data_IF_492287626459
#
_entry.id   IF_492287626459
#
_cell.length_a   1.000
_cell.length_b   1.000
_cell.length_c   1.000
_cell.angle_alpha   90.00
_cell.angle_beta   90.00
_cell.angle_gamma   90.00
#
_symmetry.space_group_name_H-M   'P 1'
#
loop_
_entity.id
_entity.type
_entity.pdbx_description
1 polymer ?
#
# COMPACT_ATOMS: atom_id res chain seq x y z
N UNK A 1 17.18 -23.40 23.17
CA UNK A 1 16.50 -21.92 22.89
C UNK A 1 17.10 -22.60 20.84
N UNK A 2 15.67 -22.53 20.65
CA UNK A 2 16.46 -23.16 18.87
C UNK A 2 16.46 -22.05 18.10
N UNK A 3 17.44 -22.22 17.12
CA UNK A 3 17.40 -20.84 16.70
C UNK A 3 16.50 -21.14 15.36
N UNK A 4 15.25 -20.39 15.14
CA UNK A 4 14.80 -20.15 13.94
C UNK A 4 15.70 -20.26 12.62
N UNK A 5 16.10 -21.77 12.38
CA UNK A 5 16.50 -21.82 10.83
C UNK A 5 15.31 -21.12 9.73
N UNK A 6 15.81 -20.21 9.30
CA UNK A 6 15.19 -19.28 7.63
C UNK A 6 15.09 -20.78 7.26
N UNK A 7 14.02 -20.63 6.00
CA UNK A 7 14.30 -22.22 4.87
C UNK A 7 15.48 -21.96 4.36
N UNK A 8 16.46 -22.28 4.10
CA UNK A 8 17.44 -21.98 3.08
C UNK A 8 16.88 -21.67 2.00
N UNK A 9 17.48 -20.43 0.55
CA UNK A 9 16.16 -20.32 -0.53
C UNK A 9 16.66 -21.49 -1.18
N UNK A 10 15.78 -22.18 -1.28
CA UNK A 10 15.51 -23.16 -2.57
C UNK A 10 16.31 -22.87 -3.40
N UNK A 11 17.65 -24.13 -3.46
CA UNK A 11 18.57 -24.22 -4.39
C UNK A 11 18.18 -23.97 -5.88
N UNK A 12 18.54 -22.66 -6.35
CA UNK A 12 18.22 -21.81 -7.70
C UNK A 12 17.89 -23.18 -8.93
N UNK A 13 16.97 -23.55 -9.57
CA UNK A 13 16.77 -24.64 -10.71
C UNK A 13 17.93 -24.13 -11.27
N UNK A 14 18.94 -25.19 -11.29
CA UNK A 14 20.27 -25.51 -12.14
C UNK A 14 19.78 -25.24 -13.91
N UNK A 15 18.60 -24.75 -14.13
CA UNK A 15 18.59 -24.79 -15.96
C UNK A 15 17.67 -23.51 -16.10
N UNK A 16 17.29 -22.56 -15.28
CA UNK A 16 16.70 -21.37 -15.58
C UNK A 16 17.46 -20.61 -16.97
N UNK A 17 16.77 -20.35 -18.04
CA UNK A 17 17.05 -19.82 -18.89
C UNK A 17 16.40 -18.45 -19.28
N UNK A 18 16.08 -17.70 -17.88
CA UNK A 18 14.95 -16.65 -18.22
C UNK A 18 15.71 -15.53 -17.20
N UNK A 19 15.63 -14.14 -17.09
CA UNK A 19 16.13 -13.21 -15.98
C UNK A 19 14.98 -13.31 -14.74
N UNK A 20 16.12 -14.52 -13.55
CA UNK A 20 15.24 -14.75 -12.38
C UNK A 20 15.41 -13.58 -11.55
N UNK A 21 14.31 -12.45 -10.88
CA UNK A 21 14.24 -11.91 -10.04
C UNK A 21 13.90 -12.55 -8.56
N UNK A 22 14.75 -11.69 -7.33
CA UNK A 22 14.16 -11.96 -6.14
C UNK A 22 13.89 -10.27 -5.55
N UNK A 23 12.70 -10.71 -5.49
CA UNK A 23 11.62 -9.29 -4.63
C UNK A 23 11.57 -9.81 -3.13
N UNK A 24 12.65 -8.85 -2.43
CA UNK A 24 12.09 -8.49 -1.08
C UNK A 24 11.46 -7.91 -0.84
N UNK A 25 9.88 -8.18 0.57
CA UNK A 25 9.40 -7.27 0.72
C UNK A 25 9.08 -7.76 2.17
N UNK A 26 8.14 -6.75 2.52
CA UNK A 26 6.99 -6.43 3.90
C UNK A 26 6.19 -6.20 3.60
N UNK A 27 5.18 -7.21 4.70
CA UNK A 27 3.57 -7.18 4.38
C UNK A 27 3.05 -6.15 4.63
N UNK A 28 3.90 -5.10 5.58
CA UNK A 28 3.35 -3.68 6.29
C UNK A 28 4.15 -2.81 5.75
N UNK A 29 5.19 -2.87 4.71
CA UNK A 29 5.67 -1.87 3.72
C UNK A 29 4.56 -1.22 2.56
N UNK A 30 4.42 0.09 2.75
CA UNK A 30 3.11 0.43 1.50
C UNK A 30 3.62 0.05 0.35
N UNK A 31 5.20 0.34 0.21
CA UNK A 31 5.89 0.93 -0.79
C UNK A 31 5.93 -0.92 -1.11
N UNK A 32 6.19 -2.03 -0.51
CA UNK A 32 6.00 -3.57 -0.80
C UNK A 32 4.79 -3.77 -1.33
N UNK A 33 3.80 -3.52 -0.68
CA UNK A 33 2.36 -3.80 -0.89
C UNK A 33 1.93 -3.31 -2.30
N UNK A 34 2.72 -2.07 -2.44
CA UNK A 34 2.24 -1.43 -3.91
C UNK A 34 2.90 -2.20 -5.16
N UNK A 35 4.72 -2.39 -4.74
CA UNK A 35 5.12 -3.11 -6.20
C UNK A 35 4.72 -4.91 -5.98
N UNK A 36 4.02 -5.50 -5.01
CA UNK A 36 3.90 -6.66 -5.28
C UNK A 36 2.32 -6.72 -6.28
N UNK A 37 1.38 -6.13 -5.50
CA UNK A 37 0.23 -5.48 -6.54
C UNK A 37 0.24 -5.47 -7.62
N UNK A 38 1.22 -4.43 -7.77
CA UNK A 38 1.44 -4.57 -9.43
C UNK A 38 2.48 -5.85 -10.14
N UNK A 39 2.89 -6.75 -9.54
CA UNK A 39 3.00 -7.67 -9.81
C UNK A 39 2.13 -9.44 -9.89
N UNK A 40 0.96 -8.73 -9.13
CA UNK A 40 -0.05 -9.75 -9.62
C UNK A 40 -0.59 -9.06 -10.75
N UNK A 41 -0.36 -7.54 -10.84
CA UNK A 41 -1.50 -7.81 -12.22
C UNK A 41 -0.61 -7.95 -13.07
N UNK A 42 0.72 -8.07 -13.34
CA UNK A 42 1.74 -8.10 -14.51
C UNK A 42 1.21 -9.49 -14.45
N UNK A 43 1.64 -10.21 -13.78
CA UNK A 43 1.00 -11.46 -14.22
C UNK A 43 -0.27 -11.83 -14.76
N UNK A 44 -1.47 -11.47 -14.49
CA UNK A 44 -2.50 -11.46 -14.86
C UNK A 44 -2.80 -10.93 -16.77
N UNK A 45 -2.14 -9.87 -16.59
CA UNK A 45 -2.05 -9.40 -18.35
C UNK A 45 -1.41 -10.22 -19.16
N UNK A 46 -0.31 -10.51 -18.10
CA UNK A 46 1.16 -11.32 -19.30
C UNK A 46 1.32 -12.87 -18.37
N UNK A 47 0.43 -14.36 -18.78
CA UNK A 47 0.48 -15.05 -18.32
C UNK A 47 1.55 -15.96 -19.29
N UNK A 48 1.75 -15.69 -20.41
CA UNK A 48 2.70 -16.05 -21.33
C UNK A 48 4.49 -15.46 -21.37
N UNK A 49 4.28 -14.38 -19.96
CA UNK A 49 5.55 -13.90 -19.63
C UNK A 49 6.98 -14.85 -19.51
N UNK A 50 7.87 -14.70 -19.28
CA UNK A 50 8.83 -15.26 -19.13
C UNK A 50 9.76 -15.36 -17.92
N UNK A 51 9.78 -13.65 -17.77
CA UNK A 51 10.11 -13.29 -16.85
C UNK A 51 9.77 -14.31 -15.11
N UNK A 52 10.65 -14.94 -14.24
CA UNK A 52 10.49 -14.98 -13.45
C UNK A 52 10.84 -14.14 -12.06
N UNK A 53 9.42 -13.83 -11.06
CA UNK A 53 10.04 -13.47 -9.62
C UNK A 53 9.73 -13.85 -8.60
N UNK A 54 10.60 -14.34 -8.18
CA UNK A 54 10.64 -14.80 -6.38
C UNK A 54 9.98 -13.48 -5.91
N UNK A 55 9.14 -13.50 -4.74
CA UNK A 55 8.94 -12.70 -3.92
C UNK A 55 9.35 -14.02 -2.24
N UNK A 56 10.80 -12.63 -1.82
CA UNK A 56 10.59 -13.04 -0.42
C UNK A 56 10.18 -12.10 0.45
N UNK A 57 9.62 -12.84 1.48
CA UNK A 57 8.74 -11.75 2.75
C UNK A 57 10.57 -11.54 3.65
N UNK A 58 10.59 -10.43 3.82
CA UNK A 58 11.72 -10.47 4.96
C UNK A 58 10.73 -10.07 5.97
N UNK A 59 11.36 -10.86 7.31
CA UNK A 59 11.21 -11.23 8.39
C UNK A 59 12.35 -10.20 9.40
N UNK A 60 11.55 -9.73 10.52
CA UNK A 60 11.80 -8.68 11.18
C UNK A 60 12.49 -9.81 12.17
N UNK A 61 13.52 -10.15 13.08
CA UNK A 61 13.77 -10.80 14.13
C UNK A 61 12.88 -10.20 15.74
N UNK A 62 13.35 -10.93 16.61
CA UNK A 62 12.83 -10.31 18.05
C UNK A 62 12.59 -9.00 18.42
N UNK A 63 13.79 -8.30 17.97
CA UNK A 63 14.00 -6.85 18.44
C UNK A 63 14.18 -5.96 17.26
N UNK A 64 13.23 -6.48 15.90
CA UNK A 64 12.63 -5.70 14.95
C UNK A 64 13.69 -5.57 13.95
N UNK A 65 14.91 -5.76 13.85
CA UNK A 65 16.03 -6.02 12.97
C UNK A 65 15.80 -6.75 12.03
N UNK A 66 16.15 -6.09 10.59
CA UNK A 66 16.37 -6.64 9.66
C UNK A 66 17.62 -7.83 9.80
N UNK A 67 17.64 -9.18 9.08
CA UNK A 67 18.19 -9.81 8.92
C UNK A 67 19.76 -9.47 8.70
N UNK A 68 21.03 -10.02 8.71
CA UNK A 68 22.28 -9.70 8.25
C UNK A 68 22.11 -10.13 6.90
N UNK A 69 21.23 -11.36 6.46
CA UNK A 69 21.79 -11.96 5.16
C UNK A 69 20.94 -10.91 4.03
N UNK A 70 19.82 -10.53 4.26
CA UNK A 70 19.02 -9.74 3.28
C UNK A 70 20.61 -8.16 3.65
N UNK A 71 20.79 -7.31 4.94
CA UNK A 71 21.44 -6.37 4.80
C UNK A 71 22.72 -6.73 3.83
N UNK A 72 23.39 -7.68 3.82
CA UNK A 72 24.39 -8.02 2.60
C UNK A 72 24.26 -7.75 1.19
N UNK A 73 22.75 -8.05 1.03
CA UNK A 73 22.47 -7.72 -0.21
C UNK A 73 21.62 -6.94 -0.20
N UNK A 74 21.17 -5.90 0.18
CA UNK A 74 20.68 -4.91 0.40
C UNK A 74 21.37 -3.45 1.64
N UNK A 75 22.16 -3.26 1.51
CA UNK A 75 23.02 -2.45 2.20
C UNK A 75 22.19 -1.14 3.21
N UNK A 76 20.90 -0.79 2.22
CA UNK A 76 20.21 0.07 2.94
C UNK A 76 19.53 -0.34 3.97
N UNK A 77 19.09 -1.96 4.19
CA UNK A 77 17.75 -2.53 4.34
C UNK A 77 16.28 -1.81 3.95
N UNK A 78 15.81 -0.87 3.13
CA UNK A 78 14.78 -0.33 2.54
C UNK A 78 14.05 -1.60 2.02
N UNK A 79 12.81 -1.68 2.09
CA UNK A 79 12.05 -2.61 1.50
C UNK A 79 10.55 -2.20 0.63
N UNK A 80 10.36 -2.23 -0.99
CA UNK A 80 10.89 -3.55 -1.11
C UNK A 80 12.45 -3.46 -1.74
N UNK A 81 12.70 -4.49 -2.03
CA UNK A 81 14.00 -4.23 -2.96
C UNK A 81 14.14 -5.42 -3.99
N UNK A 82 14.19 -5.13 -4.85
CA UNK A 82 14.80 -5.92 -6.63
C UNK A 82 15.98 -5.96 -6.46
N UNK A 83 16.72 -7.32 -6.72
CA UNK A 83 17.82 -7.75 -6.85
C UNK A 83 17.68 -9.10 -7.81
N UNK A 84 18.63 -8.78 -8.27
CA UNK A 84 19.17 -9.73 -9.77
C UNK A 84 20.19 -10.63 -9.51
N UNK A 85 20.64 -11.30 -10.08
CA UNK A 85 21.64 -12.69 -9.98
C UNK A 85 23.02 -11.51 -10.13
N UNK A 86 23.94 -11.03 -9.00
CA UNK A 86 24.46 -10.40 -8.80
C UNK A 86 25.81 -10.62 -10.17
N UNK A 87 25.91 -9.24 -10.71
CA UNK A 87 26.62 -8.20 -9.56
C UNK A 87 26.18 -6.76 -9.45
N UNK A 88 24.62 -7.10 -9.91
CA UNK A 88 23.58 -5.78 -9.97
C UNK A 88 22.55 -5.17 -8.80
N UNK A 89 23.05 -3.91 -8.84
CA UNK A 89 22.93 -2.74 -7.76
C UNK A 89 21.38 -2.91 -7.28
N UNK A 90 20.75 -3.30 -6.47
CA UNK A 90 19.13 -3.44 -5.78
C UNK A 90 18.64 -2.26 -6.65
N UNK A 91 17.13 -2.74 -6.82
CA UNK A 91 15.88 -1.57 -7.15
C UNK A 91 15.51 -1.69 -5.35
N UNK A 92 15.06 -0.50 -5.19
CA UNK A 92 14.35 -0.63 -3.92
C UNK A 92 13.52 1.04 -3.42
N UNK A 93 13.16 1.10 -4.75
CA UNK A 93 11.99 1.87 -4.74
C UNK A 93 10.55 1.65 -5.52
N UNK A 94 9.55 0.98 -5.01
CA UNK A 94 8.22 0.66 -5.37
C UNK A 94 7.89 0.91 -6.85
N UNK A 95 8.29 2.59 -7.20
CA UNK A 95 8.21 2.98 -8.38
C UNK A 95 8.87 3.19 -9.17
N UNK A 96 10.22 2.55 -9.26
CA UNK A 96 11.05 2.46 -9.87
C UNK A 96 11.43 0.81 -10.05
N UNK A 97 10.59 0.36 -9.58
CA UNK A 97 10.55 -1.51 -9.33
C UNK A 97 9.41 -1.51 -10.64
N UNK A 98 8.68 -1.09 -10.55
CA UNK A 98 7.33 -0.74 -11.26
C UNK A 98 7.50 -0.33 -12.97
N UNK A 99 8.20 0.75 -13.01
CA UNK A 99 8.77 1.66 -13.99
C UNK A 99 9.68 0.45 -15.10
N UNK A 100 10.71 -0.29 -14.07
CA UNK A 100 11.58 -1.16 -14.84
C UNK A 100 10.81 -2.45 -15.66
N UNK A 101 9.98 -2.76 -14.59
CA UNK A 101 9.04 -3.66 -15.07
C UNK A 101 8.24 -3.22 -16.22
N UNK A 102 7.19 -2.12 -16.01
CA UNK A 102 6.71 -1.94 -17.19
C UNK A 102 7.13 -1.36 -18.45
N UNK A 103 8.62 -1.47 -18.79
CA UNK A 103 9.58 -1.03 -19.58
C UNK A 103 9.67 -2.03 -20.96
N UNK A 104 9.99 -3.25 -19.96
CA UNK A 104 10.53 -4.78 -20.30
C UNK A 104 9.49 -5.52 -20.46
N UNK A 105 8.76 -6.03 -19.88
CA UNK A 105 7.79 -7.26 -19.66
C UNK A 105 6.76 -6.93 -19.37
N UNK A 106 6.14 -5.83 -19.24
CA UNK A 106 5.18 -5.76 -18.52
C UNK A 106 4.34 -4.57 -18.63
N UNK A 107 4.05 -4.11 -19.99
CA UNK A 107 3.62 -3.03 -20.46
C UNK A 107 2.28 -2.36 -20.04
N UNK A 108 1.62 -3.30 -19.46
CA UNK A 108 0.16 -3.22 -19.13
C UNK A 108 -0.15 -2.72 -17.87
N UNK A 109 1.80 -2.21 -17.06
CA UNK A 109 1.31 -1.91 -16.28
C UNK A 109 1.20 0.10 -16.60
N UNK A 110 1.97 0.31 -17.58
CA UNK A 110 1.91 1.60 -18.12
C UNK A 110 1.48 1.71 -19.37
N UNK A 111 -0.14 1.43 -19.50
CA UNK A 111 -0.13 1.99 -20.98
C UNK A 111 -0.41 2.62 -21.40
N UNK A 112 0.63 2.32 -23.08
CA UNK A 112 0.45 3.72 -24.15
C UNK A 112 -0.55 4.68 -23.83
N UNK A 113 -1.67 4.21 -23.82
CA UNK A 113 -2.76 5.28 -23.92
C UNK A 113 -2.82 6.21 -22.79
N UNK A 114 -2.55 5.64 -21.56
CA UNK A 114 -2.55 6.20 -20.19
C UNK A 114 -0.92 6.64 -19.93
N UNK A 115 -0.15 6.16 -20.35
CA UNK A 115 1.15 6.67 -20.01
C UNK A 115 1.73 7.70 -19.15
N UNK A 116 0.85 8.91 -20.13
CA UNK A 116 1.58 10.12 -19.28
C UNK A 116 0.93 10.79 -18.25
N UNK A 117 -0.19 10.25 -17.76
CA UNK A 117 -1.22 10.46 -16.53
C UNK A 117 -0.64 9.62 -15.75
N UNK A 118 -0.13 8.03 -15.81
CA UNK A 118 0.32 7.53 -14.77
C UNK A 118 1.66 8.01 -14.41
N UNK A 119 2.75 8.29 -15.21
CA UNK A 119 3.92 9.29 -14.86
C UNK A 119 3.94 10.55 -14.25
N UNK A 120 3.18 11.25 -14.60
CA UNK A 120 2.62 12.28 -13.80
C UNK A 120 1.71 12.36 -12.76
N UNK A 121 1.41 11.00 -12.53
CA UNK A 121 1.11 10.79 -10.93
C UNK A 121 1.42 10.53 -9.95
N UNK A 122 2.57 8.86 -10.44
CA UNK A 122 2.89 8.08 -10.09
C UNK A 122 4.38 8.99 -10.00
N UNK A 123 5.52 9.02 -10.99
CA UNK A 123 6.57 9.11 -10.93
C UNK A 123 7.10 10.51 -10.08
N UNK A 124 6.51 11.32 -11.34
CA UNK A 124 6.55 13.13 -11.09
C UNK A 124 5.64 13.33 -9.09
N UNK A 125 5.18 12.92 -8.43
CA UNK A 125 4.54 12.42 -7.30
C UNK A 125 4.76 11.80 -6.62
N UNK A 126 6.12 10.87 -6.21
CA UNK A 126 6.65 9.90 -5.78
C UNK A 126 6.81 10.11 -4.03
N UNK A 127 7.07 11.06 -3.99
CA UNK A 127 7.46 11.93 -2.40
C UNK A 127 5.81 11.79 -1.42
N UNK A 128 4.64 11.17 -2.09
CA UNK A 128 3.09 10.87 -1.24
C UNK A 128 3.30 9.46 -1.07
N UNK A 129 4.12 8.48 -1.44
CA UNK A 129 4.45 7.66 -1.21
C UNK A 129 6.00 7.37 -0.27
N UNK A 130 6.70 8.17 -0.87
CA UNK A 130 7.91 7.98 -0.26
C UNK A 130 8.25 8.35 1.13
N UNK A 131 7.15 9.72 1.36
CA UNK A 131 7.03 10.37 3.05
C UNK A 131 6.01 10.91 3.20
N UNK A 132 5.16 11.87 2.25
CA UNK A 132 3.73 12.18 2.72
C UNK A 132 3.13 10.94 3.82
N UNK A 133 2.68 10.20 3.23
CA UNK A 133 1.95 8.85 3.76
C UNK A 133 2.68 8.33 5.13
N UNK A 134 4.32 8.58 5.00
CA UNK A 134 4.60 8.36 6.42
C UNK A 134 4.77 9.37 7.10
N UNK A 135 4.65 10.25 7.30
CA UNK A 135 4.66 11.51 7.99
C UNK A 135 3.46 11.17 8.43
N UNK A 136 2.16 11.01 7.60
CA UNK A 136 0.79 11.14 8.08
C UNK A 136 0.63 9.75 8.90
N UNK A 137 0.97 8.46 8.65
CA UNK A 137 1.04 7.60 9.51
C UNK A 137 1.74 6.67 10.89
N UNK A 138 3.02 8.25 10.91
CA UNK A 138 3.68 8.34 11.74
C UNK A 138 2.85 8.37 13.16
N UNK A 139 2.12 9.47 13.11
CA UNK A 139 1.26 9.58 14.45
C UNK A 139 0.46 8.70 15.55
N UNK A 140 0.23 7.44 14.86
CA UNK A 140 -0.70 6.37 15.18
C UNK A 140 0.00 5.02 15.69
N UNK A 141 1.25 4.78 15.81
CA UNK A 141 2.35 3.87 15.70
C UNK A 141 3.62 4.39 15.54
N UNK A 142 4.52 4.73 16.39
CA UNK A 142 5.72 5.42 16.68
C UNK A 142 6.66 4.06 16.19
N UNK A 143 5.82 2.50 16.48
CA UNK A 143 7.17 1.65 17.22
C UNK A 143 7.07 0.43 16.18
N UNK A 144 6.76 0.21 14.94
CA UNK A 144 6.58 -1.31 14.29
C UNK A 144 7.11 -1.07 12.29
N UNK A 145 7.90 0.56 12.52
CA UNK A 145 7.89 0.15 10.93
C UNK A 145 9.37 0.73 10.38
N UNK A 146 10.53 1.41 11.61
CA UNK A 146 11.66 1.57 11.27
C UNK A 146 12.74 0.92 10.52
N UNK A 147 12.97 -0.49 10.19
CA UNK A 147 13.59 -0.56 9.16
C UNK A 147 12.89 -0.61 8.11
N UNK A 148 12.14 -0.31 7.81
CA UNK A 148 11.26 -0.75 6.04
C UNK A 148 11.10 0.65 5.08
N UNK A 149 11.85 1.42 5.41
CA UNK A 149 11.78 3.38 5.17
C UNK A 149 13.58 3.13 5.08
N UNK A 150 14.00 3.55 3.81
CA UNK A 150 15.12 3.65 3.19
C UNK A 150 15.61 5.36 4.18
N UNK A 151 16.56 5.96 4.61
CA UNK A 151 17.34 6.83 4.32
C UNK A 151 16.54 8.28 5.11
N UNK A 152 15.50 7.74 5.70
CA UNK A 152 14.41 8.67 6.41
C UNK A 152 14.38 8.66 7.73
N UNK A 153 15.14 7.69 8.50
CA UNK A 153 15.89 7.18 9.63
C UNK A 153 16.33 8.16 10.42
N UNK A 154 17.74 8.52 10.23
CA UNK A 154 18.56 9.55 11.01
C UNK A 154 17.51 10.42 11.52
N UNK A 155 17.36 11.40 10.25
CA UNK A 155 16.52 12.54 11.22
C UNK A 155 15.32 12.35 12.02
N UNK A 156 14.52 11.80 11.55
CA UNK A 156 13.66 11.50 12.56
C UNK A 156 14.32 10.48 13.92
N UNK A 157 15.16 9.45 14.03
CA UNK A 157 15.04 9.38 15.32
C UNK A 157 16.20 10.94 15.93
N UNK A 158 16.50 12.10 15.77
CA UNK A 158 16.53 12.87 16.29
C UNK A 158 15.65 13.85 16.61
N UNK A 159 14.47 13.66 15.90
CA UNK A 159 13.27 14.15 16.30
C UNK A 159 12.28 13.52 17.69
N UNK A 160 12.74 12.33 18.24
CA UNK A 160 12.69 11.19 18.80
C UNK A 160 12.80 11.58 20.25
N UNK A 161 13.72 12.47 20.40
CA UNK A 161 14.01 13.14 21.39
C UNK A 161 13.57 14.49 22.28
N UNK A 162 12.65 14.82 21.36
CA UNK A 162 11.49 16.19 21.33
C UNK A 162 10.85 15.76 21.47
N UNK A 163 10.00 15.93 22.91
CA UNK A 163 8.73 15.55 23.43
C UNK A 163 7.22 15.87 22.91
N UNK A 164 6.34 14.68 23.03
CA UNK A 164 4.66 15.35 23.31
C UNK A 164 3.87 14.84 22.04
N UNK A 165 2.83 14.33 22.34
CA UNK A 165 2.03 14.56 20.95
C UNK A 165 1.10 15.43 20.72
N UNK A 166 1.77 16.42 21.82
CA UNK A 166 1.10 17.98 21.82
C UNK A 166 1.87 18.43 20.21
N UNK A 167 2.37 18.46 19.89
CA UNK A 167 3.44 19.26 18.79
C UNK A 167 2.95 18.47 17.76
N UNK A 168 2.35 17.16 17.17
CA UNK A 168 2.09 16.85 16.24
C UNK A 168 0.83 17.35 15.66
N UNK A 169 -0.18 18.31 16.25
CA UNK A 169 -1.04 19.26 15.47
C UNK A 169 -0.59 20.13 15.22
N UNK A 170 0.43 20.92 15.54
CA UNK A 170 1.29 21.86 15.34
C UNK A 170 2.76 21.69 13.74
N UNK A 171 2.40 20.34 13.16
CA UNK A 171 3.64 20.37 12.43
C UNK A 171 2.62 20.91 10.36
N UNK A 172 3.79 22.34 10.72
CA UNK A 172 2.66 22.48 9.30
C UNK A 172 3.29 21.46 8.06
N UNK A 173 4.25 21.29 8.09
CA UNK A 173 4.79 19.79 7.19
C UNK A 173 3.61 18.74 7.06
N UNK A 174 3.01 18.26 8.34
CA UNK A 174 1.90 17.30 8.36
C UNK A 174 0.57 17.80 7.38
N UNK A 175 0.39 18.70 8.10
CA UNK A 175 -0.98 19.97 7.22
C UNK A 175 -0.91 19.33 5.76
N UNK A 176 0.51 19.79 5.57
CA UNK A 176 0.99 20.04 3.74
C UNK A 176 0.90 18.54 3.36
N UNK A 177 1.43 17.49 4.26
CA UNK A 177 1.38 15.92 3.57
C UNK A 177 0.08 15.93 3.14
N UNK A 178 -0.93 15.82 4.15
CA UNK A 178 -2.25 15.30 4.27
C UNK A 178 -2.66 16.15 3.26
N UNK A 179 -2.91 17.40 2.47
CA UNK A 179 -2.99 18.58 1.86
C UNK A 179 -2.45 18.33 0.37
N UNK A 180 -1.18 17.30 0.33
CA UNK A 180 -0.74 16.66 -0.87
C UNK A 180 -1.29 15.60 -1.59
N UNK A 181 -1.65 14.88 -0.02
CA UNK A 181 -2.00 13.37 -0.44
C UNK A 181 -4.11 13.73 -1.03
N UNK A 182 -4.37 14.51 -0.50
CA UNK A 182 -5.98 14.74 -0.76
C UNK A 182 -5.84 15.47 -1.87
N UNK A 183 -5.25 16.20 -2.54
CA UNK A 183 -4.33 16.75 -4.31
C UNK A 183 -4.46 15.59 -4.73
N UNK A 184 -3.84 14.69 -4.82
CA UNK A 184 -3.13 13.45 -5.43
C UNK A 184 -4.77 12.82 -5.65
N UNK A 185 -5.06 12.09 -4.73
CA UNK A 185 -6.89 11.31 -4.59
C UNK A 185 -7.55 12.14 -5.51
N UNK A 186 -7.40 13.58 -5.17
CA UNK A 186 -8.79 14.22 -6.51
C UNK A 186 -8.19 14.31 -7.45
N UNK A 187 -7.07 14.06 -8.43
CA UNK A 187 -6.32 13.85 -9.25
C UNK A 187 -6.83 12.43 -9.72
N UNK A 188 -6.93 11.62 -9.06
CA UNK A 188 -6.96 9.78 -8.93
C UNK A 188 -8.63 9.88 -9.20
N UNK A 189 -9.38 10.52 -8.52
CA UNK A 189 -10.84 10.30 -8.63
C UNK A 189 -11.32 11.25 -10.09
N UNK A 190 -10.35 12.33 -10.80
CA UNK A 190 -10.68 12.71 -11.81
C UNK A 190 -10.34 11.86 -12.99
N UNK A 191 -9.26 11.27 -12.98
CA UNK A 191 -9.06 9.78 -13.74
C UNK A 191 -10.11 8.75 -13.91
N UNK A 192 -10.34 8.32 -12.79
CA UNK A 192 -11.61 7.57 -12.29
C UNK A 192 -13.11 7.72 -12.96
N UNK A 193 -13.11 9.14 -12.70
CA UNK A 193 -14.58 9.69 -13.61
C UNK A 193 -14.73 9.82 -15.32
N UNK A 194 -13.12 9.61 -15.92
CA UNK A 194 -12.92 10.25 -17.25
C UNK A 194 -13.18 8.86 -17.66
N UNK A 195 -12.54 7.87 -17.24
CA UNK A 195 -12.31 6.62 -17.85
C UNK A 195 -13.11 5.43 -16.80
N UNK A 196 -14.18 5.73 -16.13
CA UNK A 196 -14.78 4.79 -15.33
C UNK A 196 -15.85 4.51 -16.74
N UNK A 197 -16.02 2.69 -16.44
CA UNK A 197 -17.02 2.34 -17.77
C UNK A 197 -17.66 0.87 -16.90
N UNK A 198 -18.95 0.56 -17.19
CA UNK A 198 -19.56 -0.55 -16.66
C UNK A 198 -18.92 -1.66 -16.80
N UNK A 199 -18.89 -2.44 -15.77
CA UNK A 199 -18.16 -3.71 -15.72
C UNK A 199 -16.69 -3.71 -15.66
N UNK A 200 -15.86 -2.33 -15.20
CA UNK A 200 -14.38 -2.72 -15.81
C UNK A 200 -14.32 -1.87 -14.13
N UNK A 201 -13.15 -2.57 -13.81
CA UNK A 201 -13.09 -2.26 -12.24
C UNK A 201 -12.10 -1.39 -11.98
N UNK A 202 -11.32 -1.12 -12.88
CA UNK A 202 -9.51 -0.26 -13.06
C UNK A 202 -10.19 1.07 -13.48
N UNK A 203 -8.81 2.55 -12.75
CA UNK A 203 -9.22 3.70 -12.74
C UNK A 203 -9.11 3.53 -14.22
N UNK A 204 -8.53 3.55 -15.09
CA UNK A 204 -8.58 3.45 -16.77
C UNK A 204 -9.70 3.05 -17.37
N UNK A 205 -10.42 2.71 -17.05
CA UNK A 205 -11.66 1.21 -17.33
C UNK A 205 -10.87 0.43 -18.35
N UNK A 206 -9.50 -0.23 -17.96
CA UNK A 206 -8.42 -1.19 -18.65
C UNK A 206 -9.09 -2.82 -18.50
N UNK A 207 -8.42 -3.96 -18.94
CA UNK A 207 -8.63 -5.49 -18.53
C UNK A 207 -8.03 -4.81 -17.72
N UNK A 208 -7.05 -5.00 -17.05
CA UNK A 208 -6.27 -5.48 -16.10
C UNK A 208 -5.71 -4.25 -15.33
N UNK A 209 -5.04 -3.89 -13.81
CA UNK A 209 -4.98 -3.10 -13.29
C UNK A 209 -3.34 -2.52 -13.31
N UNK A 210 -3.17 -1.31 -13.14
CA UNK A 210 -2.11 -0.13 -13.87
C UNK A 210 -1.62 0.13 -12.37
N UNK A 211 0.06 0.53 -13.02
CA UNK A 211 0.90 0.93 -11.86
C UNK A 211 -0.03 1.84 -10.60
N UNK A 212 -0.72 2.32 -11.02
CA UNK A 212 -1.42 3.88 -10.34
C UNK A 212 -2.80 3.12 -9.84
N UNK A 213 -3.49 1.88 -10.43
CA UNK A 213 -4.02 1.54 -9.79
C UNK A 213 -3.51 1.07 -8.43
N UNK A 214 -2.63 0.19 -8.34
CA UNK A 214 -1.79 -0.68 -7.07
C UNK A 214 -1.61 0.53 -6.22
N UNK A 215 -1.17 1.41 -6.62
CA UNK A 215 -0.49 2.66 -5.32
C UNK A 215 -1.54 3.27 -4.98
N UNK A 216 -3.14 3.83 -5.58
CA UNK A 216 -3.90 4.53 -5.20
C UNK A 216 -4.70 3.10 -3.91
N UNK A 217 -4.46 2.15 -4.77
CA UNK A 217 -5.23 0.93 -3.35
C UNK A 217 -5.34 0.93 -2.35
N UNK A 218 -3.13 0.82 -2.36
CA UNK A 218 -2.68 0.71 -1.10
C UNK A 218 -2.38 1.82 -0.42
N UNK A 219 -2.31 3.05 -0.74
CA UNK A 219 -2.63 4.01 -0.01
C UNK A 219 -4.28 4.39 0.45
N UNK A 220 -4.64 4.05 -0.13
CA UNK A 220 -6.40 4.39 0.72
C UNK A 220 -6.65 3.25 1.55
N UNK A 221 -6.23 1.80 1.57
CA UNK A 221 -5.71 0.52 2.49
C UNK A 221 -5.95 1.31 4.07
N UNK A 222 -4.07 2.11 3.69
CA UNK A 222 -3.58 2.46 4.73
C UNK A 222 -3.77 3.39 5.57
N UNK A 223 -4.72 4.55 4.56
CA UNK A 223 -5.42 5.68 5.19
C UNK A 223 -7.06 5.16 6.20
N UNK A 224 -7.32 4.31 5.48
CA UNK A 224 -8.30 3.47 6.37
C UNK A 224 -7.78 2.54 7.38
N UNK A 225 -6.88 2.20 7.34
CA UNK A 225 -5.95 1.60 8.73
C UNK A 225 -5.88 2.78 9.83
N UNK A 226 -5.14 3.81 9.46
CA UNK A 226 -5.02 5.06 10.24
C UNK A 226 -6.37 6.15 10.86
N UNK A 227 -7.59 5.29 9.81
CA UNK A 227 -8.84 6.10 10.00
C UNK A 227 -8.71 7.56 9.74
N UNK A 228 -8.64 7.45 8.36
CA UNK A 228 -8.09 8.84 7.83
C UNK A 228 -9.40 9.04 6.54
N UNK A 229 -10.49 8.36 6.65
CA UNK A 229 -11.28 7.92 5.91
C UNK A 229 -12.22 9.49 5.22
N UNK A 230 -12.23 10.92 5.95
CA UNK A 230 -12.49 12.44 5.42
C UNK A 230 -11.32 12.62 4.59
N UNK A 231 -10.01 11.74 4.52
CA UNK A 231 -8.73 12.53 3.05
C UNK A 231 -9.64 11.58 1.75
N UNK A 232 -10.68 10.99 1.58
CA UNK A 232 -10.75 9.78 0.31
C UNK A 232 -11.89 10.12 0.06
N UNK A 233 -12.12 10.51 -1.44
CA UNK A 233 -13.32 10.64 -2.01
C UNK A 233 -14.83 9.51 -1.80
N UNK A 234 -15.68 9.37 -2.15
CA UNK A 234 -16.73 8.36 -1.87
C UNK A 234 -16.58 7.58 -2.82
N UNK A 235 -16.67 8.12 -4.39
CA UNK A 235 -16.71 7.50 -5.39
C UNK A 235 -14.77 6.18 -5.34
N UNK A 236 -14.03 7.39 -5.10
CA UNK A 236 -12.66 6.27 -4.67
C UNK A 236 -12.83 5.25 -3.56
N UNK A 237 -13.51 5.62 -2.95
CA UNK A 237 -13.25 4.74 -1.38
C UNK A 237 -14.52 3.27 -1.75
N UNK A 238 -15.88 3.66 -2.71
CA UNK A 238 -16.32 2.66 -3.22
C UNK A 238 -15.53 1.79 -4.48
N UNK A 239 -14.86 2.23 -5.13
CA UNK A 239 -13.99 2.02 -5.84
C UNK A 239 -12.58 0.87 -5.25
N UNK A 240 -11.90 1.14 -4.14
CA UNK A 240 -11.57 0.41 -3.46
C UNK A 240 -11.55 -0.26 -2.86
N UNK A 241 -12.98 -0.45 -2.16
CA UNK A 241 -14.00 -1.84 -1.79
C UNK A 241 -14.27 -2.83 -2.57
N UNK A 242 -14.09 -2.31 -3.95
CA UNK A 242 -14.33 -3.56 -5.30
C UNK A 242 -13.10 -4.05 -5.41
N UNK A 243 -11.95 -3.53 -5.52
CA UNK A 243 -10.70 -3.47 -5.30
C UNK A 243 -10.35 -4.66 -3.90
N UNK A 244 -10.93 -4.20 -2.65
CA UNK A 244 -10.18 -4.98 -1.36
C UNK A 244 -11.23 -6.42 -1.54
N UNK A 245 -12.45 -6.58 -2.65
CA UNK A 245 -13.18 -7.57 -2.25
C UNK A 245 -12.50 -8.24 -3.65
N UNK A 246 -11.36 -8.28 -4.05
CA UNK A 246 -10.82 -8.59 -5.40
C UNK A 246 -9.89 -9.85 -4.76
N UNK A 247 -9.58 -10.89 -5.68
CA UNK A 247 -8.74 -12.29 -5.70
C UNK A 247 -7.56 -11.50 -5.66
N UNK A 248 -7.22 -10.48 -6.69
CA UNK A 248 -5.58 -10.21 -6.57
C UNK A 248 -5.21 -8.94 -5.28
N UNK A 249 -5.98 -8.49 -4.42
CA UNK A 249 -5.71 -7.55 -3.19
C UNK A 249 -5.63 -8.90 -1.97
N UNK A 250 -6.70 -9.94 -2.26
CA UNK A 250 -6.69 -11.19 -1.28
C UNK A 250 -4.87 -11.61 -1.34
N UNK A 251 -4.34 -12.10 -2.59
CA UNK A 251 -2.72 -12.42 -2.76
C UNK A 251 -1.70 -11.68 -2.22
N UNK A 252 -2.04 -10.29 -2.43
CA UNK A 252 -1.41 -9.57 -1.78
C UNK A 252 -1.06 -9.12 -0.39
N UNK A 253 -2.92 -9.21 0.14
CA UNK A 253 -2.65 -8.06 1.57
C UNK A 253 -2.90 -9.88 2.25
N UNK A 254 -3.27 -10.93 2.04
CA UNK A 254 -3.67 -12.32 2.35
C UNK A 254 -4.83 -11.88 4.03
N UNK A 255 -5.55 -11.00 3.77
CA UNK A 255 -6.66 -10.32 5.42
C UNK A 255 -6.13 -9.44 6.22
N UNK A 256 -4.40 -9.31 5.89
CA UNK A 256 -4.12 -8.44 6.63
C UNK A 256 -4.20 -7.11 6.75
N UNK A 257 -4.26 -6.27 7.64
CA UNK A 257 -4.19 -4.99 7.64
C UNK A 257 -3.17 -4.56 7.01
N UNK A 258 -2.20 -3.40 6.50
CA UNK A 258 -1.42 -2.29 6.39
C UNK A 258 -0.10 -1.82 7.13
N UNK A 259 -0.87 -1.93 8.57
CA UNK A 259 -0.04 -1.65 9.72
C UNK A 259 0.49 -2.82 10.49
N UNK A 260 0.50 -3.78 10.48
CA UNK A 260 0.99 -4.73 11.42
C UNK A 260 0.20 -4.91 13.16
N UNK A 261 -0.40 -3.95 13.47
CA UNK A 261 -1.60 -3.83 14.12
C UNK A 261 -2.72 -4.47 14.23
N UNK A 262 -2.48 -5.78 15.11
CA UNK A 262 -3.59 -6.79 15.07
C UNK A 262 -4.85 -6.71 14.73
N UNK A 263 -4.98 -6.53 13.10
CA UNK A 263 -6.33 -7.03 12.51
C UNK A 263 -7.59 -6.27 12.54
N UNK A 264 -7.95 -5.90 11.63
CA UNK A 264 -9.52 -5.61 11.64
C UNK A 264 -10.19 -6.74 11.75
N UNK A 265 -11.42 -6.70 12.17
CA UNK A 265 -12.97 -7.72 11.86
C UNK A 265 -13.36 -7.10 10.34
N UNK A 266 -13.34 -7.99 9.64
CA UNK A 266 -13.79 -7.96 8.11
C UNK A 266 -14.94 -6.37 8.09
N UNK A 267 -14.62 -5.55 7.08
CA UNK A 267 -14.84 -4.61 6.80
C UNK A 267 -16.74 -4.45 6.56
N UNK A 268 -17.30 -5.73 6.32
CA UNK A 268 -18.86 -6.03 6.43
C UNK A 268 -19.41 -5.67 7.54
N UNK A 269 -18.83 -5.28 8.87
CA UNK A 269 -19.33 -4.66 10.28
C UNK A 269 -19.05 -3.35 10.20
N UNK A 270 -18.67 -2.09 9.51
CA UNK A 270 -18.45 -1.18 10.16
C UNK A 270 -19.16 -0.15 9.48
N UNK A 271 -20.12 -0.59 8.35
CA UNK A 271 -21.00 0.19 7.62
C UNK A 271 -22.59 -0.02 7.57
N UNK A 272 -22.76 -0.55 8.99
CA UNK A 272 -24.20 0.10 9.87
C UNK A 272 -24.09 0.97 9.66
N UNK A 273 -24.91 1.78 8.52
CA UNK A 273 -25.50 3.13 8.42
C UNK A 273 -26.55 3.31 9.53
N UNK A 274 -26.53 4.16 10.71
CA UNK A 274 -27.07 4.61 11.49
C UNK A 274 -28.47 5.40 11.07
N UNK A 275 -29.27 4.38 10.19
CA UNK A 275 -30.46 4.59 9.91
C UNK A 275 -31.93 4.43 10.77
N UNK A 276 -31.97 4.82 11.77
CA UNK A 276 -33.32 5.03 12.70
C UNK A 276 -33.15 6.26 13.02
N UNK A 277 -33.48 7.25 12.08
CA UNK A 277 -34.23 8.25 12.68
C UNK A 277 -35.87 7.41 13.01
N UNK A 278 -35.80 7.63 15.06
CA UNK A 278 -36.79 7.47 15.43
C UNK A 278 -37.41 9.25 15.93
N UNK A 279 -38.30 9.26 15.23
CA UNK A 279 -39.20 10.39 15.02
C UNK A 279 -39.97 9.65 16.36
N UNK A 280 -39.62 10.28 17.38
CA UNK A 280 -40.70 10.37 18.63
C UNK A 280 -42.14 11.20 18.45
N UNK A 281 -43.06 10.73 17.58
CA UNK A 281 -44.22 11.21 18.08
C UNK A 281 -44.95 11.25 19.09
N UNK A 282 -45.60 12.18 19.92
CA UNK A 282 -46.34 12.00 20.97
C UNK A 282 -47.30 11.55 20.48
N UNK A 283 -48.12 10.28 21.34
CA UNK A 283 -49.40 9.95 21.29
C UNK A 283 -50.24 10.20 22.43
N UNK A 284 -51.42 10.79 22.29
CA UNK A 284 -51.85 11.06 23.12
C UNK A 284 -53.11 10.23 23.64
N UNK A 285 -53.20 10.11 24.84
CA UNK A 285 -54.47 9.17 25.41
C UNK A 285 -53.70 8.76 26.65
N UNK A 286 -54.94 8.81 27.91
CA UNK A 286 -56.11 10.06 28.27
C UNK A 286 -56.62 8.37 29.15
N UNK A 287 -56.79 8.18 30.44
CA UNK A 287 -57.21 7.51 31.29
C UNK A 287 -56.56 7.15 32.50
N UNK A 288 -56.53 7.27 33.68
CA UNK A 288 -57.33 8.04 34.96
C UNK A 288 -57.71 7.22 35.65
N UNK A 289 -57.43 7.51 37.18
CA UNK A 289 -57.60 7.39 38.56
C UNK A 289 -56.78 6.67 39.65
N UNK A 290 -57.02 6.91 40.55
CA UNK A 290 -56.59 6.73 41.92
C UNK A 290 -55.07 6.88 42.44
N UNK A 291 -54.82 7.77 43.65
CA UNK A 291 -55.35 7.91 45.21
C UNK A 291 -55.05 9.42 44.82
#
# INVERSE_FOLDING_TARGET
MGRQQYPEPTPLPANIKHPLFLLYHHPHSLASLAATFCIEFAKAAHPSAQTHIIQIEVVLDENGRLPCEYLNTNPTGAVPALIRPPPETPISSSIDIVNYFAQRDFPSLMPPAHKAEIENLLLRKRSIFERDIILVTYLRTPFESYPLIGDIVPEMREKEKRDEIHYAFEIPELHQAEDRIKSWLTSVYIVRMRFKRAGKMWLFGTQHGTALDAHAAVLIHRLLDIKKIEMINTELLWWAQTVFSSHFWDQVSKGKDTMGGGGRPPMQDTMAISDTDEVSTQDIKGKGQAE
#
